data_IF_007814565804
#
_entry.id   IF_007814565804
#
_cell.length_a   1.000
_cell.length_b   1.000
_cell.length_c   1.000
_cell.angle_alpha   90.00
_cell.angle_beta   90.00
_cell.angle_gamma   90.00
#
_symmetry.space_group_name_H-M   'P 1'
#
loop_
_entity.id
_entity.type
_entity.pdbx_description
1 polymer ?
#
# COMPACT_ATOMS: atom_id res chain seq x y z
N UNK A 1 14.00 -80.43 -2.57
CA UNK A 1 13.27 -78.94 -3.14
C UNK A 1 15.04 -78.58 -3.27
N UNK A 2 15.16 -78.06 -3.94
CA UNK A 2 16.33 -77.01 -4.31
C UNK A 2 15.76 -75.77 -4.94
N UNK A 3 16.14 -74.73 -3.81
CA UNK A 3 15.51 -73.54 -3.78
C UNK A 3 17.19 -72.68 -4.53
N UNK A 4 17.50 -72.45 -6.04
CA UNK A 4 18.57 -71.69 -6.69
C UNK A 4 18.67 -69.88 -6.44
N UNK A 5 19.32 -69.66 -5.83
CA UNK A 5 19.29 -67.99 -5.44
C UNK A 5 20.15 -67.41 -6.53
N UNK A 6 19.61 -67.15 -7.32
CA UNK A 6 20.69 -66.38 -8.70
C UNK A 6 20.89 -65.37 -8.46
N UNK A 7 21.96 -65.44 -7.64
CA UNK A 7 22.93 -63.81 -7.40
C UNK A 7 23.41 -62.94 -8.73
N UNK A 8 22.56 -61.59 -8.72
CA UNK A 8 22.22 -60.92 -10.03
C UNK A 8 23.56 -60.16 -10.12
N UNK A 9 23.88 -60.04 -11.43
CA UNK A 9 25.13 -59.78 -11.91
C UNK A 9 25.05 -58.20 -11.41
N UNK A 10 26.67 -57.56 -10.48
CA UNK A 10 26.70 -56.49 -9.46
C UNK A 10 27.41 -55.63 -11.32
N UNK A 11 26.36 -54.94 -11.98
CA UNK A 11 26.81 -53.55 -12.93
C UNK A 11 26.80 -52.58 -12.30
N UNK A 12 27.67 -51.77 -12.82
CA UNK A 12 28.50 -50.17 -11.94
C UNK A 12 27.14 -49.42 -11.59
N UNK A 13 26.38 -49.39 -10.70
CA UNK A 13 25.53 -48.03 -10.12
C UNK A 13 25.75 -46.78 -10.38
N UNK A 14 26.53 -46.56 -10.75
CA UNK A 14 27.28 -45.14 -10.76
C UNK A 14 26.99 -44.25 -10.87
N UNK A 15 25.84 -44.27 -12.37
CA UNK A 15 24.74 -44.22 -12.96
C UNK A 15 23.39 -42.92 -12.54
N UNK A 16 23.42 -44.09 -11.45
CA UNK A 16 21.77 -43.91 -10.41
C UNK A 16 22.11 -42.57 -9.52
N UNK A 17 23.06 -42.93 -9.02
CA UNK A 17 23.26 -41.88 -7.79
C UNK A 17 23.61 -40.43 -8.51
N UNK A 18 24.07 -40.16 -9.52
CA UNK A 18 24.10 -38.86 -10.40
C UNK A 18 23.10 -38.30 -10.72
N UNK A 19 21.84 -39.47 -10.99
CA UNK A 19 20.40 -38.98 -11.29
C UNK A 19 19.76 -38.67 -9.94
N UNK A 20 19.79 -39.42 -9.00
CA UNK A 20 19.25 -39.13 -7.60
C UNK A 20 19.64 -37.45 -7.43
N UNK A 21 21.09 -37.18 -7.48
CA UNK A 21 21.57 -36.28 -7.02
C UNK A 21 20.93 -35.19 -7.79
N UNK A 22 20.95 -35.19 -8.87
CA UNK A 22 20.25 -34.22 -10.16
C UNK A 22 19.09 -33.74 -9.54
N UNK A 23 18.28 -34.49 -9.45
CA UNK A 23 16.68 -34.64 -8.66
C UNK A 23 16.89 -33.47 -7.78
N UNK A 24 17.18 -34.15 -6.88
CA UNK A 24 17.20 -33.47 -5.37
C UNK A 24 18.02 -32.21 -5.54
N UNK A 25 18.86 -31.81 -6.23
CA UNK A 25 18.79 -30.37 -6.51
C UNK A 25 17.82 -29.54 -7.41
N UNK A 26 17.38 -30.24 -8.72
CA UNK A 26 16.17 -29.67 -9.20
C UNK A 26 15.50 -29.13 -8.24
N UNK A 27 14.79 -30.07 -7.24
CA UNK A 27 13.72 -30.35 -6.28
C UNK A 27 14.29 -28.90 -5.47
N UNK A 28 15.41 -28.68 -5.09
CA UNK A 28 15.97 -28.00 -4.06
C UNK A 28 15.90 -26.52 -5.02
N UNK A 29 16.48 -26.49 -5.92
CA UNK A 29 16.35 -25.20 -6.77
C UNK A 29 14.93 -24.90 -7.09
N UNK A 30 14.21 -25.11 -7.36
CA UNK A 30 12.77 -24.47 -7.31
C UNK A 30 11.98 -24.45 -6.59
N UNK A 31 12.04 -24.65 -5.16
CA UNK A 31 12.13 -24.44 -4.06
C UNK A 31 12.24 -23.01 -4.00
N UNK A 32 13.66 -23.06 -4.20
CA UNK A 32 14.60 -21.67 -3.66
C UNK A 32 14.24 -20.35 -4.91
N UNK A 33 13.81 -20.65 -6.07
CA UNK A 33 13.29 -19.97 -6.68
C UNK A 33 11.73 -19.25 -6.37
N UNK A 34 11.04 -20.13 -5.97
CA UNK A 34 9.48 -20.21 -5.96
C UNK A 34 9.61 -19.10 -4.55
N UNK A 35 10.87 -19.57 -3.62
CA UNK A 35 10.93 -18.49 -2.22
C UNK A 35 11.05 -17.19 -2.89
N UNK A 36 12.39 -17.21 -3.60
CA UNK A 36 12.72 -15.44 -4.22
C UNK A 36 11.58 -15.08 -4.74
N UNK A 37 10.79 -15.34 -5.79
CA UNK A 37 9.59 -15.05 -6.15
C UNK A 37 8.45 -14.38 -5.59
N UNK A 38 8.40 -15.16 -4.37
CA UNK A 38 7.05 -14.83 -3.49
C UNK A 38 7.64 -13.66 -2.80
N UNK A 39 8.92 -13.35 -1.99
CA UNK A 39 9.37 -12.67 -1.40
C UNK A 39 9.84 -11.18 -2.43
N UNK A 40 9.70 -11.08 -3.82
CA UNK A 40 9.93 -10.21 -4.34
C UNK A 40 8.36 -9.36 -4.59
N UNK A 41 7.95 -10.60 -5.23
CA UNK A 41 5.84 -9.81 -4.99
C UNK A 41 5.46 -9.59 -3.44
N UNK A 42 6.02 -10.34 -2.54
CA UNK A 42 5.24 -9.86 -1.11
C UNK A 42 6.13 -7.93 -0.92
N UNK A 43 7.13 -7.64 -1.15
CA UNK A 43 7.79 -6.68 -1.19
C UNK A 43 7.33 -5.48 -1.80
N UNK A 44 6.23 -5.58 -3.11
CA UNK A 44 5.77 -5.01 -3.99
C UNK A 44 4.45 -4.77 -3.53
N UNK A 45 4.19 -6.01 -3.13
CA UNK A 45 2.35 -5.66 -2.29
C UNK A 45 2.54 -4.55 -0.88
N UNK A 46 3.80 -4.61 -0.14
CA UNK A 46 3.86 -4.18 1.11
C UNK A 46 4.37 -3.01 0.87
N UNK A 47 4.89 -2.13 -0.34
CA UNK A 47 4.70 -0.82 -0.60
C UNK A 47 3.88 -0.06 -1.28
N UNK A 48 2.35 -1.18 -1.53
CA UNK A 48 1.29 -0.67 -2.27
C UNK A 48 0.65 -0.41 -0.87
N UNK A 49 0.93 -1.17 -0.42
CA UNK A 49 0.25 -1.20 1.40
C UNK A 49 0.34 0.17 2.11
N UNK A 50 1.52 0.53 2.10
CA UNK A 50 2.15 1.48 2.82
C UNK A 50 1.60 2.65 2.13
N UNK A 51 2.20 2.68 0.82
CA UNK A 51 1.50 3.96 -0.10
C UNK A 51 0.06 4.41 0.52
N UNK A 52 -0.81 3.48 0.92
CA UNK A 52 -2.10 3.41 0.66
C UNK A 52 -2.76 3.91 2.10
N UNK A 53 -1.50 3.62 3.21
CA UNK A 53 -2.16 3.89 4.50
C UNK A 53 -1.66 4.73 4.84
N UNK A 54 -0.03 5.68 4.06
CA UNK A 54 0.32 7.42 4.22
C UNK A 54 -1.02 8.38 3.28
N UNK A 55 -1.53 7.47 2.35
CA UNK A 55 -2.84 8.28 1.82
C UNK A 55 -3.89 8.78 2.85
N UNK A 56 -4.05 7.77 3.24
CA UNK A 56 -5.36 7.43 4.65
C UNK A 56 -5.03 8.54 5.86
N UNK A 57 -3.54 8.60 6.52
CA UNK A 57 -3.21 9.36 7.59
C UNK A 57 -3.16 10.70 6.93
N UNK A 58 -2.51 11.19 5.63
CA UNK A 58 -2.73 12.46 5.16
C UNK A 58 -4.06 12.94 5.04
N UNK A 59 -5.04 12.08 4.66
CA UNK A 59 -6.23 12.66 4.35
C UNK A 59 -7.05 12.89 5.59
N UNK A 60 -7.00 12.12 6.77
CA UNK A 60 -7.40 12.31 7.91
C UNK A 60 -6.40 13.88 8.85
N UNK A 61 -5.53 13.77 8.46
CA UNK A 61 -4.75 14.91 9.03
C UNK A 61 -5.10 16.08 8.36
N UNK A 62 -5.98 15.95 6.96
CA UNK A 62 -6.27 17.40 6.24
C UNK A 62 -7.88 17.44 6.60
N UNK A 63 -8.25 16.19 6.63
CA UNK A 63 -9.74 16.47 7.66
C UNK A 63 -9.78 17.35 8.88
N UNK A 64 -9.13 17.15 9.78
CA UNK A 64 -8.83 17.66 11.35
C UNK A 64 -8.65 18.77 11.20
N UNK A 65 -7.06 19.15 10.21
CA UNK A 65 -7.02 19.93 10.54
C UNK A 65 -8.13 21.38 9.64
N UNK A 66 -8.55 20.78 8.76
CA UNK A 66 -9.84 21.88 7.72
C UNK A 66 -10.72 22.02 8.90
N UNK A 67 -10.82 21.20 9.78
CA UNK A 67 -11.88 21.40 10.68
C UNK A 67 -11.56 22.32 11.94
N UNK A 68 -10.58 22.14 12.38
CA UNK A 68 -9.78 23.03 13.44
C UNK A 68 -9.49 24.64 13.02
N UNK A 69 -10.03 24.65 11.58
CA UNK A 69 -9.34 26.12 10.53
C UNK A 69 -10.79 26.71 10.49
N UNK A 70 -11.71 26.10 10.37
CA UNK A 70 -12.99 26.31 10.35
C UNK A 70 -13.57 26.77 12.06
N UNK A 71 -12.90 25.81 12.85
CA UNK A 71 -13.47 26.56 14.04
C UNK A 71 -12.88 27.64 14.64
N UNK A 72 -11.64 28.29 14.32
CA UNK A 72 -10.89 29.37 14.84
C UNK A 72 -11.01 30.09 13.39
N UNK A 73 -11.89 29.91 12.22
CA UNK A 73 -12.32 31.28 11.46
C UNK A 73 -13.70 30.92 10.67
N UNK A 74 -14.83 30.79 10.88
CA UNK A 74 -15.78 30.47 10.20
C UNK A 74 -15.95 31.08 8.79
N UNK A 75 -15.34 31.57 8.27
CA UNK A 75 -15.12 32.15 6.94
C UNK A 75 -14.29 31.28 6.07
N UNK A 76 -13.63 30.29 6.70
CA UNK A 76 -12.36 29.60 6.21
C UNK A 76 -12.90 28.95 5.16
N UNK A 77 -12.55 28.82 3.64
CA UNK A 77 -13.05 28.67 2.41
C UNK A 77 -12.28 26.75 1.39
N UNK A 78 -10.88 26.96 2.38
CA UNK A 78 -10.13 25.75 1.92
C UNK A 78 -8.66 26.19 1.97
N UNK A 79 -7.71 25.45 1.90
CA UNK A 79 -6.37 25.70 1.53
C UNK A 79 -5.99 24.38 0.97
N UNK A 80 -4.61 24.75 0.04
CA UNK A 80 -3.82 23.80 -0.27
C UNK A 80 -2.76 23.52 0.66
N UNK A 81 -2.76 22.56 1.51
CA UNK A 81 -1.16 21.97 2.69
C UNK A 81 0.04 21.06 1.38
N UNK A 82 0.89 21.54 1.55
CA UNK A 82 2.18 20.73 0.90
C UNK A 82 2.38 19.91 2.19
N UNK A 83 2.98 18.49 1.82
CA UNK A 83 3.35 17.53 2.60
C UNK A 83 4.91 17.06 1.92
N UNK A 84 5.78 18.28 1.21
CA UNK A 84 6.79 18.29 1.13
C UNK A 84 8.12 17.80 2.07
N UNK A 85 8.53 16.97 2.19
CA UNK A 85 9.20 16.23 3.42
C UNK A 85 8.92 16.02 4.48
N UNK A 86 7.46 15.65 4.79
CA UNK A 86 7.05 15.09 5.98
C UNK A 86 6.49 13.34 5.43
N UNK A 87 7.16 13.16 4.04
CA UNK A 87 6.62 11.92 4.29
C UNK A 87 8.23 11.05 4.19
N UNK A 88 8.20 9.50 4.68
CA UNK A 88 9.08 9.05 4.22
C UNK A 88 9.40 8.53 2.86
N UNK A 89 10.75 8.73 2.62
CA UNK A 89 10.85 8.63 0.74
C UNK A 89 10.54 9.70 -0.21
N UNK A 90 11.11 9.54 -1.61
CA UNK A 90 11.00 10.67 -2.65
C UNK A 90 9.64 10.81 -2.70
N UNK A 91 9.21 11.03 -1.84
CA UNK A 91 7.21 11.06 -2.19
C UNK A 91 6.89 12.28 -1.56
N UNK A 92 6.05 12.97 -3.19
CA UNK A 92 5.61 14.42 -3.20
C UNK A 92 4.38 14.46 -2.78
N UNK A 93 3.65 15.04 -1.63
CA UNK A 93 2.22 15.08 -1.05
C UNK A 93 1.87 15.84 -0.85
N UNK A 94 0.50 16.29 -1.49
CA UNK A 94 -0.22 17.55 -1.75
C UNK A 94 -1.60 17.11 -1.01
N UNK A 95 -2.35 17.87 -0.02
CA UNK A 95 -3.06 18.17 0.34
C UNK A 95 -4.20 19.09 -0.20
N UNK A 96 -5.20 19.36 -0.44
CA UNK A 96 -6.14 20.47 -1.59
C UNK A 96 -7.60 19.98 0.01
N UNK A 97 -7.61 21.35 0.12
CA UNK A 97 -8.86 21.53 1.15
C UNK A 97 -9.76 22.57 0.59
N UNK A 98 -10.86 21.70 0.71
CA UNK A 98 -12.02 22.92 -0.48
C UNK A 98 -13.42 22.72 0.66
N UNK A 99 -13.83 23.82 1.07
CA UNK A 99 -15.06 24.20 1.64
C UNK A 99 -16.08 24.34 0.39
N UNK A 100 -16.90 24.15 0.05
CA UNK A 100 -18.30 24.15 -0.70
C UNK A 100 -19.60 24.87 -0.19
N UNK A 101 -20.22 25.78 -0.02
CA UNK A 101 -21.21 26.04 0.76
C UNK A 101 -22.62 24.99 -0.36
N UNK A 102 -23.09 24.28 0.31
CA UNK A 102 -24.31 23.09 -0.42
C UNK A 102 -25.70 24.08 -0.85
N UNK A 103 -25.75 24.78 -1.91
CA UNK A 103 -26.56 25.32 -2.49
C UNK A 103 -28.30 24.97 -2.42
N UNK A 104 -28.05 23.92 -1.74
CA UNK A 104 -29.77 23.70 -1.51
C UNK A 104 -30.16 23.56 0.11
N UNK A 105 -28.85 24.11 0.88
CA UNK A 105 -29.09 23.45 2.18
C UNK A 105 -28.38 24.66 3.07
N UNK A 106 -29.02 25.64 3.87
CA UNK A 106 -28.78 26.87 4.33
C UNK A 106 -27.51 26.74 5.40
N UNK A 107 -28.10 25.87 6.20
CA UNK A 107 -26.67 24.97 6.85
C UNK A 107 -26.29 24.24 7.13
N UNK A 108 -25.58 23.32 5.42
CA UNK A 108 -24.96 22.41 5.53
C UNK A 108 -23.81 23.27 4.43
N UNK A 109 -22.08 22.67 5.13
CA UNK A 109 -21.15 22.89 3.77
C UNK A 109 -21.01 21.51 3.85
N UNK A 110 -20.61 21.50 2.49
CA UNK A 110 -20.01 20.50 2.10
C UNK A 110 -18.04 20.63 1.64
N UNK A 111 -17.10 19.77 2.91
CA UNK A 111 -16.00 20.25 2.96
C UNK A 111 -15.49 18.59 2.34
N UNK A 112 -15.05 18.66 0.50
CA UNK A 112 -14.09 17.99 0.47
C UNK A 112 -12.46 18.20 0.56
N UNK A 113 -12.01 17.04 0.62
CA UNK A 113 -10.58 17.16 0.93
C UNK A 113 -10.00 15.93 0.23
N UNK A 114 -8.99 16.52 -1.03
CA UNK A 114 -8.46 15.75 -1.87
C UNK A 114 -6.93 15.80 -1.57
N UNK A 115 -6.43 14.30 -1.36
CA UNK A 115 -5.19 14.19 -1.34
C UNK A 115 -4.36 13.76 -2.64
N UNK A 116 -3.39 14.41 -3.14
CA UNK A 116 -2.84 13.39 -4.15
C UNK A 116 -1.02 13.73 -4.02
N UNK A 117 -0.65 12.19 -3.60
CA UNK A 117 0.61 11.57 -3.73
C UNK A 117 1.22 11.50 -5.23
N UNK A 118 2.39 12.16 -4.98
CA UNK A 118 3.27 12.21 -6.61
C UNK A 118 4.20 11.04 -5.76
N UNK A 119 5.11 10.33 -6.26
CA UNK A 119 6.63 9.75 -6.48
C UNK A 119 7.49 10.84 -7.73
N UNK A 120 8.54 11.21 -6.94
CA UNK A 120 9.62 11.37 -7.51
C UNK A 120 10.48 10.90 -8.30
N UNK A 121 10.12 9.26 -8.83
CA UNK A 121 10.68 9.13 -9.71
C UNK A 121 10.03 9.32 -11.56
N UNK A 122 11.11 8.85 -11.98
CA UNK A 122 10.56 9.27 -13.74
C UNK A 122 9.35 8.90 -14.34
N UNK A 123 8.34 7.94 -13.76
CA UNK A 123 7.09 7.36 -13.65
C UNK A 123 6.04 8.00 -13.10
N UNK A 124 5.45 9.32 -13.15
CA UNK A 124 4.50 9.35 -11.82
C UNK A 124 3.12 8.63 -11.47
N UNK A 125 3.61 7.97 -10.48
CA UNK A 125 2.58 7.12 -10.20
C UNK A 125 1.96 8.47 -9.24
N UNK A 126 1.11 8.88 -9.95
CA UNK A 126 -0.37 9.59 -9.19
C UNK A 126 -1.08 8.91 -8.41
N UNK A 127 -1.00 8.39 -6.83
CA UNK A 127 -2.15 7.57 -6.23
C UNK A 127 -3.10 9.36 -5.71
N UNK A 128 -4.43 9.46 -5.92
CA UNK A 128 -5.51 10.28 -6.16
C UNK A 128 -6.59 9.46 -4.70
N UNK A 129 -6.76 10.12 -3.45
CA UNK A 129 -7.82 10.00 -3.01
C UNK A 129 -8.75 10.85 -2.35
N UNK A 130 -9.66 11.41 -2.35
CA UNK A 130 -10.97 12.08 -2.01
C UNK A 130 -12.05 11.45 -1.06
N UNK A 131 -12.05 12.31 -0.12
CA UNK A 131 -13.28 12.21 0.49
C UNK A 131 -14.27 13.20 0.53
N UNK A 132 -15.27 13.48 0.99
CA UNK A 132 -16.23 14.40 1.04
C UNK A 132 -17.20 14.21 2.28
N UNK A 133 -17.68 15.19 3.10
CA UNK A 133 -18.36 15.03 4.29
C UNK A 133 -19.16 16.42 4.53
N UNK A 134 -20.42 15.96 4.74
CA UNK A 134 -21.13 17.46 5.05
C UNK A 134 -20.64 18.39 6.61
N UNK A 135 -20.87 19.09 6.56
CA UNK A 135 -20.58 19.67 7.79
C UNK A 135 -21.82 20.60 7.96
N UNK A 136 -22.14 20.37 9.62
CA UNK A 136 -23.22 21.28 9.70
C UNK A 136 -22.55 22.72 10.56
N UNK A 137 -23.39 23.53 9.96
CA UNK A 137 -22.55 25.04 10.72
C UNK A 137 -22.22 25.85 12.11
N UNK A 138 -23.78 24.58 12.84
CA UNK A 138 -23.65 24.66 14.32
C UNK A 138 -23.02 23.35 15.14
N UNK A 139 -22.38 22.34 14.71
CA UNK A 139 -21.88 21.33 15.71
C UNK A 139 -20.50 21.54 16.61
N UNK A 140 -20.94 21.61 17.80
CA UNK A 140 -20.05 22.35 18.66
C UNK A 140 -19.55 20.49 18.77
N UNK A 141 -18.15 19.80 18.38
CA UNK A 141 -17.84 18.54 18.19
C UNK A 141 -17.38 18.85 19.85
N UNK A 142 -18.60 17.66 20.90
CA UNK A 142 -17.39 17.00 21.99
C UNK A 142 -16.67 16.51 21.66
N UNK A 143 -15.57 16.34 22.58
CA UNK A 143 -14.25 15.31 21.98
C UNK A 143 -15.21 13.69 22.81
N UNK A 144 -14.42 12.26 22.20
CA UNK A 144 -14.74 11.54 23.32
C UNK A 144 -13.67 11.18 24.46
#
# INVERSE_FOLDING_TARGET
MKVRLAFGRKENNRGSVLVCVLVCLGIASTISLGALKTSLNHRRELQRHWQLEQSQWALEAGWRRAIQARLANGQYTGEVWDLAGALHGDLNASVQIAIKPQEDLTDVDELSVTVTLQTKDSVPIVTRRSGSWQLKKNQSFTNP
#
